data_IF_585302332065
#
_entry.id   IF_585302332065
#
_cell.length_a   1.000
_cell.length_b   1.000
_cell.length_c   1.000
_cell.angle_alpha   90.00
_cell.angle_beta   90.00
_cell.angle_gamma   90.00
#
_symmetry.space_group_name_H-M   'P 1'
#
loop_
_entity.id
_entity.type
_entity.pdbx_description
1 polymer ?
#
# COMPACT_ATOMS: atom_id res chain seq x y z
N UNK A 1 12.88 -10.62 -6.27
CA UNK A 1 11.79 -11.75 -5.80
C UNK A 1 10.48 -11.05 -5.34
N UNK A 2 9.49 -10.22 -6.19
CA UNK A 2 8.41 -8.99 -5.32
C UNK A 2 8.23 -9.98 -3.87
N UNK A 3 8.26 -9.73 -3.05
CA UNK A 3 7.59 -10.26 -1.91
C UNK A 3 6.04 -10.36 -1.82
N UNK A 4 5.39 -11.55 -2.19
CA UNK A 4 4.25 -11.85 -2.55
C UNK A 4 3.55 -11.28 -1.63
N UNK A 5 2.35 -10.34 -1.45
CA UNK A 5 1.30 -9.85 0.06
C UNK A 5 -0.23 -10.10 -0.78
N UNK A 6 -0.77 -10.31 0.14
CA UNK A 6 -2.83 -10.99 0.17
C UNK A 6 -3.78 -10.00 1.15
N UNK A 7 -4.01 -9.00 0.27
CA UNK A 7 -5.06 -8.18 1.33
C UNK A 7 -6.31 -9.47 2.13
N UNK A 8 -6.48 -9.10 3.01
CA UNK A 8 -7.09 -10.00 3.72
C UNK A 8 -8.29 -8.96 4.19
N UNK A 9 -8.54 -8.08 4.43
CA UNK A 9 -9.66 -7.05 4.71
C UNK A 9 -9.30 -5.51 4.42
N UNK A 10 -10.55 -4.60 4.40
CA UNK A 10 -10.52 -3.47 3.97
C UNK A 10 -11.52 -2.80 4.82
N UNK A 11 -11.29 -1.72 5.48
CA UNK A 11 -12.13 -0.17 6.34
C UNK A 11 -11.74 1.02 5.86
N UNK A 12 -12.82 1.53 5.43
CA UNK A 12 -13.26 3.00 5.89
C UNK A 12 -13.14 3.56 6.90
N UNK A 13 -12.37 3.90 7.37
CA UNK A 13 -12.37 4.80 9.13
C UNK A 13 -11.90 6.25 8.67
N UNK A 14 -12.72 7.33 9.82
CA UNK A 14 -12.70 8.91 9.76
C UNK A 14 -11.40 8.68 9.34
N UNK A 15 -11.27 9.94 7.88
CA UNK A 15 -10.47 10.34 7.54
C UNK A 15 -9.04 9.63 6.76
N UNK A 16 -9.31 7.93 6.75
CA UNK A 16 -8.51 7.23 6.02
C UNK A 16 -8.95 5.73 5.79
N UNK A 17 -8.64 5.42 4.67
CA UNK A 17 -8.97 3.78 4.43
C UNK A 17 -7.69 2.88 5.61
N UNK A 18 -8.59 1.75 5.81
CA UNK A 18 -7.22 0.65 6.30
C UNK A 18 -7.39 -0.45 5.82
N UNK A 19 -6.26 -1.14 5.33
CA UNK A 19 -5.94 -2.42 4.59
C UNK A 19 -5.20 -3.55 5.56
N UNK A 20 -5.68 -4.70 6.15
CA UNK A 20 -5.47 -5.62 6.99
C UNK A 20 -5.03 -6.60 5.64
N UNK A 21 -3.71 -6.84 5.74
CA UNK A 21 -2.74 -7.98 4.77
C UNK A 21 -1.94 -8.59 5.46
N UNK A 22 -1.39 -9.83 4.61
CA UNK A 22 -0.62 -10.50 5.20
C UNK A 22 0.25 -10.91 3.88
N UNK A 23 1.98 -11.17 4.43
CA UNK A 23 2.76 -11.50 3.63
C UNK A 23 2.93 -13.51 3.14
N UNK A 24 2.44 -13.27 1.81
CA UNK A 24 2.56 -14.77 0.95
C UNK A 24 3.45 -15.57 1.53
N UNK A 25 5.17 -15.26 2.01
CA UNK A 25 5.92 -15.42 2.03
C UNK A 25 6.82 -14.95 3.53
N UNK A 26 6.94 -15.56 4.45
CA UNK A 26 7.91 -15.43 5.62
C UNK A 26 7.26 -14.22 6.10
N UNK A 27 7.17 -13.85 7.76
CA UNK A 27 6.97 -12.90 8.53
C UNK A 27 5.20 -13.32 9.43
N UNK A 28 5.41 -11.96 10.13
CA UNK A 28 3.83 -12.30 10.58
C UNK A 28 2.83 -12.14 10.42
N UNK A 29 1.66 -13.24 10.99
CA UNK A 29 0.65 -12.51 10.33
C UNK A 29 -0.13 -11.53 11.09
N UNK A 30 -1.03 -10.82 9.80
CA UNK A 30 -1.54 -9.60 10.40
C UNK A 30 -0.82 -7.99 10.07
N UNK A 31 -0.45 -7.53 9.42
CA UNK A 31 0.05 -6.40 8.79
C UNK A 31 -1.12 -5.03 8.35
N UNK A 32 -0.86 -3.92 8.72
CA UNK A 32 -2.29 -2.82 8.42
C UNK A 32 -1.09 -1.62 8.05
N UNK A 33 -2.25 -1.71 6.47
CA UNK A 33 -1.59 -0.46 5.84
C UNK A 33 -2.66 0.91 5.94
N UNK A 34 -2.06 1.82 6.38
CA UNK A 34 -2.99 3.09 6.07
C UNK A 34 -3.28 3.77 5.39
N UNK A 35 -4.15 4.15 4.58
CA UNK A 35 -4.09 5.15 3.69
C UNK A 35 -5.00 6.48 3.77
N UNK A 36 -4.02 7.24 3.84
CA UNK A 36 -4.81 8.55 4.30
C UNK A 36 -5.52 8.73 3.24
N UNK A 37 -6.49 10.15 3.18
CA UNK A 37 -7.20 10.68 2.32
C UNK A 37 -6.47 11.69 1.62
N UNK A 38 -5.58 12.46 2.45
CA UNK A 38 -4.10 12.88 1.43
C UNK A 38 -3.27 12.07 0.86
N UNK A 39 -3.27 11.23 1.09
CA UNK A 39 -1.82 10.37 0.51
C UNK A 39 -2.54 10.23 -0.60
N UNK A 40 -4.17 9.50 -0.82
CA UNK A 40 -4.60 9.14 -1.43
C UNK A 40 -5.34 10.18 -3.56
N UNK A 41 -5.32 11.04 -2.31
CA UNK A 41 -5.93 12.18 -3.44
C UNK A 41 -4.51 12.59 -3.87
N UNK A 42 -2.90 12.73 -3.65
CA UNK A 42 -1.86 12.89 -4.28
C UNK A 42 -1.57 11.85 -5.12
N UNK A 43 -1.81 10.30 -4.75
CA UNK A 43 -1.34 9.24 -5.66
C UNK A 43 -2.22 9.16 -6.60
N UNK A 44 -3.51 9.28 -6.43
CA UNK A 44 -4.47 9.00 -7.28
C UNK A 44 -5.81 10.10 -7.00
N UNK A 45 -5.18 11.48 -8.16
CA UNK A 45 -5.54 13.18 -8.48
C UNK A 45 -7.39 12.67 -9.16
N UNK A 46 -8.07 12.93 -8.17
CA UNK A 46 -9.25 13.14 -8.43
C UNK A 46 -10.10 11.80 -8.57
N UNK A 47 -9.73 11.38 -7.55
CA UNK A 47 -10.71 9.67 -6.72
C UNK A 47 -11.19 8.62 -8.07
N UNK A 48 -10.69 8.48 -8.89
CA UNK A 48 -10.72 8.17 -9.86
C UNK A 48 -10.43 6.69 -10.17
N UNK A 49 -9.53 5.91 -9.08
CA UNK A 49 -9.21 4.74 -9.09
C UNK A 49 -9.75 4.28 -7.46
N UNK A 50 -10.05 2.68 -7.66
CA UNK A 50 -10.21 1.94 -6.40
C UNK A 50 -8.94 2.40 -4.88
N UNK A 51 -9.54 2.61 -3.84
CA UNK A 51 -8.69 2.75 -2.68
C UNK A 51 -7.39 1.39 -2.87
N UNK A 52 -8.09 0.12 -2.91
CA UNK A 52 -7.85 -0.76 -2.88
C UNK A 52 -6.29 -1.30 -4.17
N UNK A 53 -6.76 -0.64 -5.21
CA UNK A 53 -5.81 0.04 -6.24
C UNK A 53 -4.34 0.41 -5.64
N UNK A 54 -4.72 1.47 -5.60
CA UNK A 54 -3.62 2.35 -4.55
C UNK A 54 -2.80 2.16 -3.37
N UNK A 55 -3.69 1.31 -2.38
CA UNK A 55 -3.10 0.62 -1.33
C UNK A 55 -2.08 -0.65 -2.12
N UNK A 56 -2.76 -1.02 -3.20
CA UNK A 56 -1.83 -2.31 -3.52
C UNK A 56 -0.19 -1.70 -3.98
N UNK A 57 -0.45 -0.93 -4.54
CA UNK A 57 0.38 -0.09 -5.51
C UNK A 57 1.88 -0.09 -4.41
N UNK A 58 1.04 1.19 -3.39
CA UNK A 58 1.96 1.25 -1.60
C UNK A 58 2.67 0.20 -1.29
N UNK A 59 1.50 -1.01 -0.82
CA UNK A 59 1.94 -2.42 -0.52
C UNK A 59 3.17 -2.53 -1.34
N UNK A 60 3.01 -2.68 -2.47
CA UNK A 60 4.43 -3.38 -3.30
C UNK A 60 5.67 -2.35 -3.24
N UNK A 61 5.66 -1.17 -3.24
CA UNK A 61 6.78 -0.70 -3.22
C UNK A 61 7.29 -0.74 -1.64
N UNK A 62 6.18 -1.18 -0.47
CA UNK A 62 6.61 -1.27 0.65
C UNK A 62 7.22 -2.53 1.05
N UNK A 63 7.05 -3.55 0.53
CA UNK A 63 7.25 -4.97 0.64
C UNK A 63 8.33 -5.50 -0.44
N UNK A 64 8.80 -4.65 -1.14
CA UNK A 64 10.03 -4.87 -2.16
C UNK A 64 11.30 -3.69 -1.49
N UNK A 65 10.77 -3.42 -0.29
CA UNK A 65 11.66 -1.96 -0.10
C UNK A 65 12.54 -2.48 1.34
N UNK A 66 13.98 -3.00 0.77
CA UNK A 66 15.03 -3.55 2.24
C UNK A 66 14.61 -2.47 3.74
N UNK A 67 14.63 -1.19 3.32
CA UNK A 67 14.23 -0.18 4.41
C UNK A 67 13.43 -0.54 5.64
N UNK A 68 12.44 -1.44 4.72
CA UNK A 68 10.93 -1.98 5.91
C UNK A 68 11.21 -3.33 6.09
N UNK A 69 12.61 -3.49 6.29
CA UNK A 69 12.42 -5.01 6.56
C UNK A 69 12.95 -5.20 7.73
N UNK A 70 12.66 -5.53 9.19
CA UNK A 70 11.74 -6.67 8.87
C UNK A 70 10.44 -5.69 8.98
N UNK A 71 9.16 -6.00 8.15
CA UNK A 71 7.66 -5.25 7.77
C UNK A 71 7.01 -4.78 8.96
N UNK A 72 7.14 -3.66 9.41
CA UNK A 72 6.54 -2.98 10.55
C UNK A 72 4.78 -3.62 10.66
N UNK A 73 4.30 -4.30 11.35
CA UNK A 73 2.91 -4.52 12.02
C UNK A 73 1.57 -3.38 11.42
N UNK A 74 1.83 -2.14 11.71
CA UNK A 74 1.72 -0.73 11.20
C UNK A 74 2.12 -0.30 10.14
N UNK A 75 1.72 0.57 8.86
CA UNK A 75 2.35 1.09 8.17
C UNK A 75 1.57 1.80 7.67
N UNK A 76 2.10 3.20 7.81
CA UNK A 76 1.38 4.74 7.07
C UNK A 76 1.48 5.12 6.04
N UNK A 77 0.97 5.46 4.63
CA UNK A 77 0.93 5.94 3.66
C UNK A 77 2.27 6.60 3.78
N UNK A 78 2.10 7.76 4.52
CA UNK A 78 3.49 8.83 4.33
C UNK A 78 4.82 8.05 4.66
N UNK A 79 4.57 7.27 5.31
CA UNK A 79 6.14 6.24 5.63
C UNK A 79 7.06 6.26 4.18
N UNK A 80 6.58 6.10 3.54
CA UNK A 80 7.39 5.94 1.89
C UNK A 80 7.88 6.86 1.49
N UNK A 81 7.85 8.06 2.18
CA UNK A 81 7.93 9.86 1.51
C UNK A 81 8.81 10.26 2.86
N UNK A 82 9.06 9.92 3.47
CA UNK A 82 9.60 10.33 4.21
C UNK A 82 11.09 9.47 4.37
N UNK A 83 10.94 8.59 4.05
CA UNK A 83 12.20 7.59 3.83
C UNK A 83 13.04 7.85 2.25
N UNK A 84 12.16 7.97 1.18
CA UNK A 84 12.51 8.14 -0.33
C UNK A 84 11.90 9.79 -0.64
N UNK A 85 12.65 10.71 -1.24
CA UNK A 85 11.77 11.64 -1.84
C UNK A 85 10.95 11.37 -3.04
N UNK A 86 11.38 10.45 -3.69
CA UNK A 86 10.87 9.52 -5.26
C UNK A 86 9.86 8.33 -4.95
N UNK A 87 9.73 7.94 -3.61
CA UNK A 87 8.58 7.25 -3.11
C UNK A 87 6.94 7.35 -3.78
N UNK A 88 6.54 8.56 -3.83
CA UNK A 88 5.41 8.67 -4.17
C UNK A 88 5.29 8.59 -5.51
N UNK A 89 6.70 8.98 -6.48
CA UNK A 89 6.55 9.14 -7.67
C UNK A 89 6.52 7.50 -8.48
N UNK A 90 7.28 7.00 -7.53
CA UNK A 90 7.53 5.38 -7.69
C UNK A 90 5.86 4.13 -7.53
N UNK A 91 5.14 4.50 -6.12
CA UNK A 91 4.11 4.47 -5.84
C UNK A 91 2.97 4.64 -6.63
N UNK A 92 2.86 5.90 -7.89
CA UNK A 92 1.89 6.22 -8.74
C UNK A 92 2.37 5.36 -10.23
N UNK A 93 3.81 5.08 -10.16
CA UNK A 93 4.04 4.26 -11.26
C UNK A 93 3.44 2.64 -11.45
N UNK A 94 3.20 2.15 -10.04
CA UNK A 94 3.12 0.83 -9.63
C UNK A 94 1.44 0.89 -9.53
N UNK A 95 0.88 2.17 -9.57
CA UNK A 95 -1.00 2.43 -9.93
C UNK A 95 -1.15 1.95 -11.39
N UNK A 96 -1.27 0.24 -11.22
CA UNK A 96 -2.04 -0.67 -12.69
C UNK A 96 -3.41 -0.51 -12.22
N UNK A 97 -4.68 0.39 -12.70
CA UNK A 97 -5.91 0.20 -13.09
C UNK A 97 -6.27 -1.23 -13.56
N UNK A 98 -5.35 -1.89 -14.43
CA UNK A 98 -5.88 -3.02 -14.90
C UNK A 98 -5.08 -4.79 -14.12
N UNK A 99 -4.73 -4.29 -12.87
CA UNK A 99 -4.28 -4.90 -11.94
C UNK A 99 -5.33 -5.96 -10.77
N UNK A 100 -6.76 -5.15 -11.11
CA UNK A 100 -7.96 -5.65 -10.50
C UNK A 100 -8.30 -6.44 -11.32
N UNK A 101 -7.79 -7.59 -12.36
CA UNK A 101 -8.44 -8.63 -12.49
C UNK A 101 -8.52 -10.09 -11.53
N UNK A 102 -9.89 -10.02 -11.38
CA UNK A 102 -10.54 -11.61 -10.95
C UNK A 102 -9.68 -12.33 -9.99
N UNK A 103 -10.01 -12.84 -8.83
CA UNK A 103 -10.15 -14.15 -8.13
C UNK A 103 -11.71 -13.98 -7.45
#
# INVERSE_FOLDING_TARGET
MTKGFEITSEREETGCWIFDFRLLEGGPDGHQFRLSWEDYDLWAPGGSLEPSIVATAALTYVTNNEAFDPLPARIDSSRPRHLSPTADAEIVALIDPGSFKLG
#
